data_IF_682841142496
#
_entry.id   IF_682841142496
#
_cell.length_a   1.000
_cell.length_b   1.000
_cell.length_c   1.000
_cell.angle_alpha   90.00
_cell.angle_beta   90.00
_cell.angle_gamma   90.00
#
_symmetry.space_group_name_H-M   'P 1'
#
loop_
_entity.id
_entity.type
_entity.pdbx_description
1 polymer ?
#
# COMPACT_ATOMS: atom_id res chain seq x y z
N UNK A 1 -17.78 -1.88 -0.21
CA UNK A 1 -16.43 -1.61 -0.57
C UNK A 1 -15.19 -1.99 -0.03
N UNK A 2 -14.12 -2.66 -1.02
CA UNK A 2 -13.35 -3.01 0.01
C UNK A 2 -12.26 -1.95 0.69
N UNK A 3 -11.50 -2.63 1.53
CA UNK A 3 -10.62 -0.80 1.81
C UNK A 3 -9.37 -1.35 1.18
N UNK A 4 -9.03 0.11 0.53
CA UNK A 4 -7.79 0.24 -0.22
C UNK A 4 -6.70 0.79 0.35
N UNK A 5 -5.67 -0.54 0.33
CA UNK A 5 -4.38 -0.31 0.88
C UNK A 5 -3.26 -0.14 -0.24
N UNK A 6 -2.26 1.17 0.44
CA UNK A 6 -0.59 1.56 -0.63
C UNK A 6 0.08 0.93 0.32
N UNK A 7 0.72 0.22 -0.28
CA UNK A 7 2.24 0.00 -0.10
C UNK A 7 3.88 0.38 -0.55
N UNK A 8 3.95 1.67 -0.07
CA UNK A 8 4.82 2.67 -0.23
C UNK A 8 6.72 1.73 -0.21
N UNK A 9 6.76 0.73 0.13
CA UNK A 9 7.73 0.23 0.51
C UNK A 9 8.39 -1.40 0.08
N UNK A 10 9.19 -1.62 0.28
CA UNK A 10 9.24 -3.02 -0.11
C UNK A 10 9.48 -4.16 1.12
N UNK A 11 8.17 -4.79 0.97
CA UNK A 11 7.73 -5.49 1.95
C UNK A 11 7.46 -7.61 1.36
N UNK A 12 7.72 -8.53 2.30
CA UNK A 12 7.47 -9.64 1.61
C UNK A 12 6.40 -10.29 1.24
N UNK A 13 6.71 -10.55 0.21
CA UNK A 13 5.14 -11.29 -0.59
C UNK A 13 4.61 -11.38 0.53
N UNK A 14 4.47 -12.56 1.08
CA UNK A 14 3.46 -13.00 1.99
C UNK A 14 2.36 -12.30 2.92
N UNK A 15 2.73 -10.84 2.95
CA UNK A 15 2.07 -9.72 3.56
C UNK A 15 0.81 -9.48 2.43
N UNK A 16 1.58 -9.07 0.95
CA UNK A 16 0.13 -8.77 0.25
C UNK A 16 -0.86 -9.77 0.04
N UNK A 17 -0.15 -11.39 -0.19
CA UNK A 17 -1.42 -12.19 0.31
C UNK A 17 -2.25 -12.36 1.05
N UNK A 18 -1.91 -12.22 2.62
CA UNK A 18 -1.93 -12.34 3.77
C UNK A 18 -3.81 -10.82 3.31
N UNK A 19 -3.19 -9.67 3.20
CA UNK A 19 -4.04 -8.48 3.05
C UNK A 19 -5.18 -8.77 1.51
N UNK A 20 -4.74 -9.14 0.80
CA UNK A 20 -5.71 -9.85 -0.15
C UNK A 20 -6.67 -10.89 0.06
N UNK A 21 -6.06 -11.63 0.80
CA UNK A 21 -7.05 -12.76 0.73
C UNK A 21 -7.96 -12.19 2.61
N UNK A 22 -7.64 -11.25 2.91
CA UNK A 22 -8.22 -10.59 4.05
C UNK A 22 -9.59 -9.87 3.48
N UNK A 23 -9.66 -9.58 2.14
CA UNK A 23 -10.51 -8.97 1.49
C UNK A 23 -10.37 -7.46 1.08
N UNK A 24 -9.08 -6.84 1.65
CA UNK A 24 -8.38 -5.77 0.79
C UNK A 24 -7.99 -5.38 -0.34
N UNK A 25 -8.09 -4.51 -0.87
CA UNK A 25 -7.64 -3.56 -2.35
C UNK A 25 -6.22 -3.17 -2.42
N UNK A 26 -5.29 -3.88 -2.82
CA UNK A 26 -3.78 -4.04 -2.46
C UNK A 26 -2.89 -2.93 -3.67
N UNK A 27 -2.64 -1.99 -3.49
CA UNK A 27 -1.74 -1.37 -4.55
C UNK A 27 -0.05 -1.01 -3.82
N UNK A 28 0.76 -1.56 -5.14
CA UNK A 28 2.35 -1.62 -4.33
C UNK A 28 2.71 -0.82 -5.28
N UNK A 29 3.44 -0.22 -4.61
CA UNK A 29 4.33 1.47 -5.13
C UNK A 29 6.01 1.32 -4.45
N UNK A 30 6.61 0.48 -4.26
CA UNK A 30 7.44 0.52 -3.95
C UNK A 30 8.64 1.29 -4.26
N UNK A 31 9.03 2.74 -3.70
CA UNK A 31 10.01 3.18 -3.92
C UNK A 31 9.50 4.88 -4.11
N UNK A 32 7.83 4.59 -4.20
CA UNK A 32 7.82 5.86 -4.52
C UNK A 32 7.93 7.29 -4.46
N UNK A 33 7.73 8.25 -4.89
CA UNK A 33 8.59 9.37 -3.89
C UNK A 33 7.08 10.33 -3.04
N UNK A 34 7.53 11.06 -2.71
CA UNK A 34 7.40 12.13 -1.85
C UNK A 34 5.68 12.68 -2.56
N UNK A 35 6.19 13.24 -3.71
CA UNK A 35 5.29 13.91 -4.43
C UNK A 35 4.54 13.22 -5.17
N UNK A 36 4.98 11.86 -5.71
CA UNK A 36 3.72 11.05 -5.85
C UNK A 36 2.32 10.84 -5.02
N UNK A 37 3.46 9.90 -3.55
CA UNK A 37 2.74 9.73 -2.77
C UNK A 37 1.51 11.05 -2.02
N UNK A 38 2.13 12.22 -1.77
CA UNK A 38 1.18 13.45 -1.36
C UNK A 38 0.03 13.11 -2.88
N UNK A 39 0.25 13.35 -3.87
CA UNK A 39 -1.56 13.29 -5.01
C UNK A 39 -1.75 12.38 -5.14
N UNK A 40 -1.49 11.10 -4.68
CA UNK A 40 -2.39 9.83 -4.38
C UNK A 40 -3.11 9.22 -3.20
N UNK A 41 -2.46 9.85 -2.05
CA UNK A 41 -2.68 9.00 -0.55
C UNK A 41 -4.31 9.10 -0.13
N UNK A 42 -4.97 10.09 -0.70
CA UNK A 42 -6.45 10.82 -0.39
C UNK A 42 -7.19 9.98 -1.37
N UNK A 43 -6.72 8.99 -1.94
CA UNK A 43 -7.51 7.48 -2.52
C UNK A 43 -7.51 6.18 -1.99
N UNK A 44 -6.58 6.07 -0.66
CA UNK A 44 -6.46 5.02 0.18
C UNK A 44 -7.19 4.96 1.43
N UNK A 45 -7.25 4.04 1.99
CA UNK A 45 -7.70 3.57 3.75
C UNK A 45 -6.83 3.56 4.29
N UNK A 46 -5.69 3.07 3.49
CA UNK A 46 -4.61 2.24 4.60
C UNK A 46 -3.08 2.77 3.86
N UNK A 47 -2.59 2.64 4.59
CA UNK A 47 -0.80 3.36 4.44
C UNK A 47 0.33 2.42 5.16
N UNK A 48 1.11 1.65 4.35
CA UNK A 48 1.82 0.65 4.72
C UNK A 48 3.18 0.75 4.40
N UNK A 49 4.34 1.18 5.52
CA UNK A 49 5.68 1.76 5.37
C UNK A 49 6.50 0.70 5.80
N UNK A 50 7.92 1.17 4.93
CA UNK A 50 8.49 0.12 6.25
C UNK A 50 10.14 1.47 5.99
N UNK A 51 11.29 1.23 7.29
CA UNK A 51 12.07 1.93 7.36
C UNK A 51 13.13 1.71 5.87
N UNK A 52 13.60 2.68 5.64
CA UNK A 52 14.79 2.73 4.68
C UNK A 52 15.91 2.94 5.21
#
# INVERSE_FOLDING_TARGET
MKPKVLIADPIDFSAVQILSSAGFDVDQRPGISANELESVIGGFDVLMVRGR
#
